data_IF_863616292710
#
_entry.id   IF_863616292710
#
_cell.length_a   1.000
_cell.length_b   1.000
_cell.length_c   1.000
_cell.angle_alpha   90.00
_cell.angle_beta   90.00
_cell.angle_gamma   90.00
#
_symmetry.space_group_name_H-M   'P 1'
#
loop_
_entity.id
_entity.type
_entity.pdbx_description
1 polymer ?
#
# COMPACT_ATOMS: atom_id res chain seq x y z
N UNK A 1 -15.92 -0.24 -9.90
CA UNK A 1 -14.86 0.39 -10.48
C UNK A 1 -13.94 -0.83 -10.85
N UNK A 2 -13.23 -0.48 -11.98
CA UNK A 2 -12.33 -1.39 -12.46
C UNK A 2 -10.75 -1.60 -11.08
N UNK A 3 -10.87 -3.17 -11.26
CA UNK A 3 -9.94 -3.44 -10.20
C UNK A 3 -8.44 -3.17 -10.39
N UNK A 4 -7.22 -3.28 -9.99
CA UNK A 4 -5.86 -3.50 -10.23
C UNK A 4 -5.45 -4.40 -9.23
N UNK A 5 -5.06 -5.41 -10.10
CA UNK A 5 -4.38 -6.72 -9.68
C UNK A 5 -2.50 -7.01 -9.55
N UNK A 6 -2.16 -6.02 -8.86
CA UNK A 6 -0.62 -5.51 -9.07
C UNK A 6 0.33 -7.10 -8.34
N UNK A 7 -0.45 -7.94 -7.51
CA UNK A 7 -0.06 -9.49 -7.34
C UNK A 7 0.43 -10.09 -8.76
N UNK A 8 -0.30 -9.61 -9.59
CA UNK A 8 0.46 -10.57 -10.96
C UNK A 8 1.15 -10.06 -11.66
N UNK A 9 1.34 -8.78 -11.57
CA UNK A 9 2.50 -7.94 -11.51
C UNK A 9 4.15 -8.26 -10.84
N UNK A 10 3.88 -8.66 -9.75
CA UNK A 10 4.54 -8.87 -8.90
C UNK A 10 4.93 -10.19 -8.43
N UNK A 11 4.51 -11.28 -9.66
CA UNK A 11 4.63 -12.85 -9.66
C UNK A 11 5.45 -13.23 -10.56
N UNK A 12 6.06 -11.97 -11.71
CA UNK A 12 7.25 -11.49 -12.10
C UNK A 12 8.41 -10.62 -11.38
N UNK A 13 9.35 -11.67 -11.17
CA UNK A 13 10.35 -10.99 -10.06
C UNK A 13 11.29 -9.95 -11.05
N UNK A 14 11.70 -10.11 -12.22
CA UNK A 14 11.89 -9.03 -13.05
C UNK A 14 11.48 -7.97 -13.45
N UNK A 15 10.32 -7.93 -13.31
CA UNK A 15 9.43 -6.88 -13.77
C UNK A 15 9.13 -6.41 -12.10
N UNK A 16 8.91 -6.67 -11.17
CA UNK A 16 8.67 -6.00 -9.91
C UNK A 16 9.98 -5.21 -9.85
N UNK A 17 11.12 -6.00 -9.85
CA UNK A 17 12.38 -5.58 -9.26
C UNK A 17 12.54 -3.99 -10.27
N UNK A 18 12.32 -3.93 -11.39
CA UNK A 18 12.89 -2.83 -12.29
C UNK A 18 11.79 -1.56 -11.63
N UNK A 19 10.37 -2.05 -11.53
CA UNK A 19 9.45 -1.32 -10.53
C UNK A 19 9.86 -0.40 -9.68
N UNK A 20 10.31 -1.62 -8.27
CA UNK A 20 10.52 -1.39 -7.19
C UNK A 20 12.11 -0.68 -7.48
N UNK A 21 13.08 -0.77 -8.24
CA UNK A 21 14.21 0.40 -8.30
C UNK A 21 13.77 1.83 -8.50
N UNK A 22 12.56 1.61 -9.49
CA UNK A 22 12.37 3.46 -9.81
C UNK A 22 11.56 3.85 -8.63
N UNK A 23 10.71 3.44 -7.71
CA UNK A 23 10.06 3.91 -6.74
C UNK A 23 11.12 4.07 -5.33
N UNK A 24 12.05 3.09 -5.03
CA UNK A 24 13.19 3.52 -4.39
C UNK A 24 14.18 4.63 -4.74
N UNK A 25 14.24 4.96 -5.62
CA UNK A 25 15.00 6.06 -5.92
C UNK A 25 14.15 7.21 -5.57
N UNK A 26 12.53 7.56 -6.25
CA UNK A 26 11.72 8.16 -5.31
C UNK A 26 11.63 8.03 -3.81
N UNK A 27 11.76 7.09 -3.15
CA UNK A 27 12.13 7.20 -1.68
C UNK A 27 12.97 7.99 -1.23
N UNK A 28 14.04 7.18 -1.33
CA UNK A 28 15.41 7.91 -1.14
C UNK A 28 15.53 9.28 -1.37
N UNK A 29 15.04 10.04 -2.55
CA UNK A 29 14.95 11.67 -2.80
C UNK A 29 14.18 12.13 -1.84
N UNK A 30 13.09 11.81 -0.96
CA UNK A 30 11.99 12.49 -0.43
C UNK A 30 12.32 11.96 1.44
N UNK A 31 12.73 10.09 1.62
CA UNK A 31 13.18 10.40 2.78
C UNK A 31 14.33 9.70 3.16
N UNK A 32 15.16 10.28 4.02
CA UNK A 32 16.97 10.23 4.16
C UNK A 32 16.68 9.25 5.17
N UNK A 33 16.11 9.23 6.57
CA UNK A 33 16.11 8.42 7.23
C UNK A 33 15.07 7.39 7.87
N UNK A 34 14.69 6.27 6.91
CA UNK A 34 13.56 5.64 7.37
C UNK A 34 14.85 4.21 8.01
N UNK A 35 14.09 4.43 9.58
CA UNK A 35 14.45 3.16 10.42
C UNK A 35 13.65 1.58 10.08
N UNK A 36 12.20 1.86 9.47
CA UNK A 36 11.60 0.30 9.31
C UNK A 36 10.75 0.29 8.16
N UNK A 37 10.42 -0.25 7.80
CA UNK A 37 9.14 -0.48 7.10
C UNK A 37 7.94 -1.23 7.09
N UNK A 38 6.64 -0.93 6.79
CA UNK A 38 5.41 -1.54 7.58
C UNK A 38 4.49 -1.64 6.04
N UNK A 39 4.79 -2.92 5.71
CA UNK A 39 3.61 -3.62 4.78
C UNK A 39 2.43 -4.33 5.24
N UNK A 40 1.15 -3.54 4.62
CA UNK A 40 0.01 -4.24 5.45
C UNK A 40 0.25 -5.77 4.37
N UNK A 41 -0.27 -7.09 4.97
CA UNK A 41 -0.68 -8.39 4.34
C UNK A 41 -1.93 -8.26 3.31
N UNK A 42 -2.29 -8.83 2.50
CA UNK A 42 -1.24 -9.69 1.39
C UNK A 42 -0.40 -8.51 0.38
N UNK A 43 -0.79 -7.25 0.19
CA UNK A 43 -0.50 -7.33 -1.51
C UNK A 43 0.68 -6.40 -0.89
N UNK A 44 1.00 -5.77 0.42
CA UNK A 44 2.22 -4.83 0.36
C UNK A 44 3.27 -5.71 0.62
N UNK A 45 2.79 -7.26 0.95
CA UNK A 45 4.31 -8.36 1.63
C UNK A 45 5.29 -8.23 0.81
N UNK A 46 5.30 -8.39 -0.46
CA UNK A 46 6.22 -8.79 -1.71
C UNK A 46 6.71 -7.64 -2.24
N UNK A 47 5.99 -6.27 -2.91
CA UNK A 47 6.72 -5.26 -2.71
C UNK A 47 7.77 -4.41 -1.54
N UNK A 48 6.59 -4.45 -0.36
CA UNK A 48 7.17 -4.10 1.01
C UNK A 48 8.90 -4.71 1.31
N UNK A 49 8.72 -6.18 0.81
CA UNK A 49 10.08 -6.50 1.12
C UNK A 49 11.44 -6.44 -0.27
N UNK A 50 10.80 -6.34 -0.97
CA UNK A 50 11.72 -5.97 -2.03
C UNK A 50 12.00 -4.58 -2.39
N UNK A 51 11.63 -3.47 -1.93
CA UNK A 51 11.71 -1.97 -1.38
C UNK A 51 12.70 -2.14 -0.39
N UNK A 52 12.39 -3.04 0.52
CA UNK A 52 13.35 -3.13 1.96
C UNK A 52 14.54 -3.63 1.74
N UNK A 53 15.01 -4.81 0.77
CA UNK A 53 15.74 -5.06 0.04
C UNK A 53 16.54 -4.12 -0.23
N UNK A 54 16.38 -3.12 -1.40
CA UNK A 54 17.08 -2.15 -2.22
C UNK A 54 17.24 -0.87 -1.83
N UNK A 55 16.18 -0.79 -0.41
CA UNK A 55 17.00 0.62 0.74
C UNK A 55 17.71 0.24 1.65
N UNK A 56 17.73 -0.68 2.39
CA UNK A 56 18.61 -2.20 3.07
C UNK A 56 18.28 -1.70 4.53
N UNK A 57 16.97 -1.54 4.44
CA UNK A 57 15.72 -1.47 5.80
C UNK A 57 15.09 -2.75 6.24
N UNK A 58 15.07 -2.98 7.71
CA UNK A 58 14.14 -3.40 8.48
C UNK A 58 12.88 -3.63 7.63
N UNK A 59 12.42 -4.80 7.26
CA UNK A 59 11.06 -4.79 6.52
C UNK A 59 10.02 -5.94 7.51
N UNK A 60 8.74 -5.42 7.75
CA UNK A 60 7.76 -6.24 8.53
C UNK A 60 6.83 -5.82 7.74
N UNK A 61 6.08 -6.65 8.42
CA UNK A 61 4.11 -6.79 7.79
C UNK A 61 3.22 -7.05 9.28
N UNK A 62 1.74 -6.28 8.51
CA UNK A 62 0.71 -6.47 9.59
C UNK A 62 -0.28 -7.32 9.07
N UNK A 63 -0.56 -8.14 9.23
CA UNK A 63 -2.02 -8.79 8.95
C UNK A 63 -3.33 -9.26 9.74
N UNK A 64 -4.46 -8.97 9.00
CA UNK A 64 -5.59 -8.82 9.67
C UNK A 64 -5.90 -9.94 10.44
N UNK A 65 -6.35 -9.75 11.70
CA UNK A 65 -6.70 -11.12 12.45
C UNK A 65 -7.91 -10.25 12.94
N UNK A 66 -9.11 -11.21 12.97
CA UNK A 66 -10.64 -10.57 13.29
C UNK A 66 -10.96 -9.40 12.57
N UNK A 67 -10.55 -8.44 11.31
CA UNK A 67 -11.04 -7.59 10.42
C UNK A 67 -10.16 -6.45 10.90
N UNK A 68 -9.20 -6.81 11.98
CA UNK A 68 -8.10 -5.30 12.02
C UNK A 68 -6.67 -5.87 11.99
N UNK A 69 -6.09 -4.47 11.66
CA UNK A 69 -4.80 -5.05 11.44
C UNK A 69 -3.84 -5.06 12.28
N UNK A 70 -3.05 -6.50 12.80
CA UNK A 70 -2.06 -6.46 14.04
C UNK A 70 -0.74 -6.84 13.61
N UNK A 71 0.58 -6.77 14.59
CA UNK A 71 1.87 -7.13 14.24
C UNK A 71 1.29 -8.57 15.39
N UNK A 72 2.39 -9.43 14.20
CA UNK A 72 2.21 -10.52 14.94
C UNK A 72 3.74 -11.39 14.79
N UNK A 73 4.17 -12.58 14.50
CA UNK A 73 4.96 -13.18 14.47
C UNK A 73 6.07 -12.71 15.18
N UNK A 74 6.36 -11.85 16.56
CA UNK A 74 7.15 -11.42 17.38
C UNK A 74 7.51 -9.85 16.43
N UNK A 75 6.88 -9.49 15.49
CA UNK A 75 6.99 -7.81 15.13
C UNK A 75 6.83 -7.25 15.94
N UNK A 76 7.86 -6.76 16.00
CA UNK A 76 7.47 -4.60 17.02
C UNK A 76 7.96 -3.80 16.21
N UNK A 77 7.38 -2.24 16.94
CA UNK A 77 7.68 -1.53 15.95
C UNK A 77 8.51 -0.76 17.51
N UNK A 78 9.81 -0.44 16.96
CA UNK A 78 10.45 0.53 18.29
C UNK A 78 10.14 1.38 18.25
N UNK A 79 9.54 2.25 19.38
CA UNK A 79 9.49 3.77 20.00
C UNK A 79 10.56 4.72 19.20
N UNK A 80 10.16 5.04 18.82
CA UNK A 80 10.56 6.71 18.46
C UNK A 80 11.23 6.31 16.74
N UNK A 81 11.12 5.53 16.36
CA UNK A 81 11.32 4.37 14.64
C UNK A 81 10.57 5.62 13.83
N UNK A 82 11.31 6.09 12.98
CA UNK A 82 10.80 6.39 11.56
C UNK A 82 10.28 5.65 10.55
N UNK A 83 8.97 5.25 10.30
CA UNK A 83 8.29 4.30 9.66
C UNK A 83 7.91 5.04 8.74
N UNK A 84 8.00 4.18 7.19
CA UNK A 84 7.65 4.46 5.85
C UNK A 84 6.75 3.26 5.85
N UNK A 85 5.46 3.41 4.88
CA UNK A 85 4.62 2.47 5.26
C UNK A 85 4.53 1.89 3.54
N UNK A 86 4.36 0.63 3.08
CA UNK A 86 4.36 0.07 1.64
C UNK A 86 3.30 -0.80 1.26
N UNK A 87 2.98 0.27 0.28
CA UNK A 87 1.86 -1.12 -0.16
C UNK A 87 1.69 -1.12 -1.76
N UNK A 88 1.24 -2.15 -2.80
CA UNK A 88 1.36 -2.19 -3.60
C UNK A 88 -0.13 -1.53 -4.62
N UNK A 89 -1.27 -1.20 -3.78
CA UNK A 89 -2.20 -0.46 -4.49
C UNK A 89 -2.93 0.78 -3.30
N UNK A 90 -2.63 1.79 -3.16
CA UNK A 90 -3.73 2.73 -2.57
C UNK A 90 -4.43 3.33 -3.04
N UNK A 91 -5.90 3.49 -2.46
CA UNK A 91 -7.27 3.52 -3.10
C UNK A 91 -8.06 4.52 -2.19
N UNK A 92 -8.46 4.40 -1.44
CA UNK A 92 -9.29 4.69 -0.24
C UNK A 92 -8.01 5.41 0.85
N UNK A 93 -7.16 4.31 0.89
CA UNK A 93 -6.16 4.43 2.07
C UNK A 93 -6.58 4.06 3.38
N UNK A 94 -7.63 3.07 3.23
CA UNK A 94 -8.17 2.84 4.90
C UNK A 94 -7.10 1.54 5.08
N UNK A 95 -6.60 0.76 4.54
CA UNK A 95 -5.22 -0.26 5.07
C UNK A 95 -4.12 0.93 5.74
N UNK A 96 -3.25 1.53 4.70
CA UNK A 96 -2.71 2.21 5.30
C UNK A 96 -3.17 3.55 6.57
N UNK A 97 -4.04 3.81 6.64
CA UNK A 97 -4.50 4.84 7.58
C UNK A 97 -5.01 3.37 9.48
N UNK A 98 -5.25 2.05 8.94
CA UNK A 98 -5.00 1.03 9.73
C UNK A 98 -3.67 0.93 9.97
N UNK A 99 -2.59 1.04 9.37
CA UNK A 99 -1.26 0.79 9.63
C UNK A 99 -0.81 2.22 10.18
N UNK A 100 -1.14 3.19 10.21
CA UNK A 100 -0.50 4.39 11.21
C UNK A 100 -1.13 4.28 12.37
N UNK A 101 -2.58 3.30 13.04
CA UNK A 101 -3.05 3.32 14.02
C UNK A 101 -1.82 2.32 15.02
N UNK A 102 -1.17 1.25 14.39
CA UNK A 102 -0.02 0.67 14.98
C UNK A 102 1.09 1.43 15.00
N UNK A 103 1.59 2.05 14.43
CA UNK A 103 2.75 3.10 14.43
C UNK A 103 2.84 3.73 15.61
N UNK A 104 1.40 4.36 15.64
CA UNK A 104 0.82 5.35 16.78
C UNK A 104 1.30 4.52 18.32
N UNK A 105 0.45 4.00 18.26
CA UNK A 105 0.47 2.31 19.50
C UNK A 105 1.72 2.40 19.85
N UNK A 106 2.94 2.20 18.69
CA UNK A 106 3.93 2.09 19.63
C UNK A 106 4.90 3.25 19.82
N UNK A 107 4.09 4.33 19.65
CA UNK A 107 5.03 5.48 19.82
C UNK A 107 6.46 5.50 18.82
N UNK A 108 5.82 5.78 17.47
CA UNK A 108 6.94 5.71 16.53
C UNK A 108 6.06 6.73 15.29
N UNK A 109 7.31 7.43 14.72
CA UNK A 109 6.61 8.17 13.94
C UNK A 109 6.59 7.98 12.16
N UNK A 110 5.55 8.15 11.20
CA UNK A 110 5.27 8.08 10.37
C UNK A 110 5.91 9.17 9.74
N UNK A 111 6.22 8.58 8.20
CA UNK A 111 7.30 8.99 7.51
C UNK A 111 6.32 9.52 6.50
N UNK A 112 5.74 8.52 5.88
CA UNK A 112 4.71 9.04 4.44
C UNK A 112 4.83 7.27 4.16
N UNK A 113 3.60 6.78 2.77
CA UNK A 113 3.58 6.17 2.11
C UNK A 113 4.15 6.19 0.68
N UNK A 114 4.04 4.99 0.48
CA UNK A 114 4.96 4.51 -1.10
C UNK A 114 3.91 3.55 -1.24
N UNK A 115 3.88 3.00 -2.72
CA UNK A 115 3.11 2.28 -2.90
C UNK A 115 3.45 1.98 -4.93
N UNK A 116 3.24 1.08 -5.59
CA UNK A 116 3.34 0.74 -7.23
C UNK A 116 2.67 1.92 -7.71
N UNK A 117 1.16 1.52 -7.12
CA UNK A 117 0.44 2.19 -7.93
C UNK A 117 -0.81 3.52 -6.78
N UNK A 118 -0.69 4.37 -7.15
CA UNK A 118 -1.32 5.56 -6.22
C UNK A 118 -2.94 5.88 -7.06
N UNK A 119 -4.27 5.49 -6.83
CA UNK A 119 -5.52 5.71 -7.17
C UNK A 119 -6.26 6.70 -6.41
N UNK A 120 -5.70 7.49 -5.14
CA UNK A 120 -6.28 8.17 -4.36
C UNK A 120 -6.78 9.49 -4.63
N UNK A 121 -7.71 9.48 -4.18
CA UNK A 121 -8.28 11.10 -4.72
C UNK A 121 -8.09 11.74 -3.54
N UNK A 122 -8.37 13.51 -3.96
CA UNK A 122 -8.26 14.75 -2.59
C UNK A 122 -9.50 14.07 -1.90
N UNK A 123 -10.44 13.40 -1.98
CA UNK A 123 -11.22 13.03 -1.02
C UNK A 123 -11.42 11.76 -0.09
N UNK A 124 -10.25 10.31 -0.78
CA UNK A 124 -9.90 9.61 -0.41
C UNK A 124 -9.17 9.52 0.83
N UNK A 125 -7.97 10.52 0.93
CA UNK A 125 -6.95 10.27 1.82
C UNK A 125 -6.76 11.58 2.64
N UNK A 126 -7.39 11.51 3.56
CA UNK A 126 -7.23 12.31 4.81
C UNK A 126 -6.05 12.72 5.32
N UNK A 127 -4.94 12.66 4.51
CA UNK A 127 -3.54 12.23 4.94
C UNK A 127 -2.72 13.74 4.95
N UNK A 128 -2.27 14.45 5.75
CA UNK A 128 -1.20 15.68 5.07
C UNK A 128 0.04 15.37 4.48
N UNK A 129 0.47 14.08 4.44
CA UNK A 129 1.88 13.35 4.11
C UNK A 129 1.28 12.80 2.78
N UNK A 130 1.91 13.31 1.07
CA UNK A 130 1.95 12.74 0.01
C UNK A 130 2.33 11.28 -0.08
N UNK A 131 1.21 10.87 -1.06
CA UNK A 131 2.12 9.32 -1.56
C UNK A 131 3.09 9.43 -2.54
N UNK A 132 4.01 8.63 -2.49
CA UNK A 132 5.06 8.35 -3.19
C UNK A 132 4.54 6.95 -4.36
N UNK A 133 4.41 7.47 -5.77
CA UNK A 133 3.98 6.39 -6.47
C UNK A 133 4.84 6.08 -7.14
N UNK A 134 5.09 4.88 -7.95
CA UNK A 134 5.37 5.34 -9.17
C UNK A 134 4.53 5.41 -10.29
N UNK A 135 3.43 5.14 -10.41
CA UNK A 135 2.22 5.13 -11.18
C UNK A 135 1.21 6.12 -10.24
N UNK A 136 0.55 7.19 -10.87
CA UNK A 136 -0.56 7.80 -10.20
C UNK A 136 -1.41 7.11 -11.23
N UNK A 137 -2.91 6.75 -11.08
CA UNK A 137 -3.66 6.81 -11.99
C UNK A 137 -5.28 7.75 -11.45
N UNK A 138 -5.64 7.98 -11.81
CA UNK A 138 -7.36 8.40 -11.79
C UNK A 138 -8.14 7.01 -12.82
N UNK A 139 -9.06 6.55 -11.67
CA UNK A 139 -9.99 5.22 -12.36
C UNK A 139 -10.96 6.08 -11.89
N UNK A 140 -12.14 6.18 -13.02
CA UNK A 140 -13.61 6.23 -12.20
C UNK A 140 -14.46 5.37 -11.31
N UNK A 141 -15.38 6.09 -10.48
CA UNK A 141 -16.01 5.04 -9.76
C UNK A 141 -17.09 5.17 -10.22
N UNK A 142 -17.96 4.13 -10.30
CA UNK A 142 -19.56 4.69 -10.63
C UNK A 142 -20.34 4.04 -9.07
N UNK A 143 -21.54 4.50 -9.29
CA UNK A 143 -22.67 3.81 -8.49
C UNK A 143 -23.16 3.20 -9.33
N UNK A 144 -24.13 2.27 -8.57
CA UNK A 144 -25.03 1.52 -9.36
C UNK A 144 -25.51 1.79 -10.90
N UNK A 145 -26.15 2.79 -9.71
CA UNK A 145 -27.42 3.70 -10.70
C UNK A 145 -26.09 4.70 -11.96
N UNK A 146 -25.06 4.92 -12.20
CA UNK A 146 -24.38 5.76 -12.90
C UNK A 146 -23.44 4.91 -13.36
N UNK A 147 -23.84 3.61 -13.41
CA UNK A 147 -22.84 2.66 -14.38
C UNK A 147 -22.51 2.90 -15.86
N UNK A 148 -21.92 2.96 -16.38
CA UNK A 148 -22.01 2.98 -18.16
C UNK A 148 -22.56 1.83 -18.82
N UNK A 149 -23.41 1.86 -20.02
CA UNK A 149 -23.80 0.84 -20.48
C UNK A 149 -22.75 -0.36 -20.71
N UNK A 150 -21.68 0.33 -20.94
CA UNK A 150 -20.46 -0.71 -21.78
C UNK A 150 -19.45 -1.31 -20.35
N UNK A 151 -19.74 -1.03 -19.72
CA UNK A 151 -19.40 -1.72 -18.19
C UNK A 151 -20.46 -2.67 -17.40
N UNK A 152 -21.91 -2.39 -17.89
CA UNK A 152 -22.89 -3.46 -16.87
C UNK A 152 -23.06 -4.51 -17.71
N UNK A 153 -22.33 -5.01 -18.73
CA UNK A 153 -22.11 -6.39 -19.49
C UNK A 153 -20.80 -6.99 -18.68
N UNK A 154 -20.41 -6.19 -17.99
CA UNK A 154 -18.97 -7.01 -17.60
C UNK A 154 -19.43 -7.84 -16.31
N UNK A 155 -19.24 -8.99 -16.14
CA UNK A 155 -19.46 -9.73 -14.91
C UNK A 155 -18.73 -9.35 -13.79
N UNK A 156 -19.38 -8.93 -12.46
CA UNK A 156 -18.83 -8.59 -11.25
C UNK A 156 -17.71 -9.70 -10.74
N UNK A 157 -16.63 -9.61 -10.61
CA UNK A 157 -15.68 -10.83 -10.11
C UNK A 157 -15.24 -9.97 -8.54
N UNK A 158 -14.88 -10.79 -7.89
CA UNK A 158 -13.80 -10.44 -6.37
C UNK A 158 -12.64 -11.04 -6.23
N UNK A 159 -12.00 -10.03 -7.39
CA UNK A 159 -10.48 -10.40 -7.16
C UNK A 159 -9.29 -10.08 -6.17
N UNK A 160 -10.03 -9.51 -4.73
CA UNK A 160 -9.41 -8.97 -3.54
C UNK A 160 -9.36 -9.45 -2.79
N UNK A 161 -8.67 -9.12 -1.78
CA UNK A 161 -9.11 -10.01 -0.01
C UNK A 161 -10.57 -9.29 0.10
N UNK A 162 -11.22 -8.51 -0.23
CA UNK A 162 -12.72 -7.78 0.40
C UNK A 162 -14.00 -8.41 0.06
N UNK A 163 -14.78 -8.94 0.66
CA UNK A 163 -15.72 -9.36 -0.27
C UNK A 163 -16.33 -7.89 -0.31
N UNK A 164 -17.04 -8.15 -1.92
CA UNK A 164 -17.85 -7.08 -2.00
C UNK A 164 -19.40 -7.25 -1.50
N UNK A 165 -20.16 -7.06 -0.64
CA UNK A 165 -21.37 -7.09 -0.23
C UNK A 165 -22.17 -6.88 -1.40
#
# INVERSE_FOLDING_TARGET
SKYIQCAKLLSFPHLAESICKSLAKKIKKKYKNIDLILAPAMGGIVIGYEIGKLLKKETIFCERVNGKFKLRRGFNIKKGSKVLIIEDVITTGKSSLECVKLIKKANAKLLGFASIIDRSTKKSLKIKTGIISHLKIDVPTFTAKQLPQNLKSIPITTPGSRFIK
#
